data_IF_736501868938
#
_entry.id   IF_736501868938
#
_cell.length_a   1.000
_cell.length_b   1.000
_cell.length_c   1.000
_cell.angle_alpha   90.00
_cell.angle_beta   90.00
_cell.angle_gamma   90.00
#
_symmetry.space_group_name_H-M   'P 1'
#
loop_
_entity.id
_entity.type
_entity.pdbx_description
1 polymer ?
#
# COMPACT_ATOMS: atom_id res chain seq x y z
N UNK A 1 11.61 -45.87 -22.94
CA UNK A 1 11.26 -45.50 -24.64
C UNK A 1 9.47 -46.04 -24.55
N UNK A 2 8.86 -45.12 -23.75
CA UNK A 2 7.20 -44.71 -24.36
C UNK A 2 7.05 -43.68 -24.66
N UNK A 3 6.48 -43.39 -26.04
CA UNK A 3 5.75 -42.70 -26.49
C UNK A 3 4.73 -42.77 -26.81
N UNK A 4 3.76 -41.23 -25.82
CA UNK A 4 2.50 -40.81 -26.43
C UNK A 4 2.17 -39.46 -26.95
N UNK A 5 1.70 -39.57 -27.94
CA UNK A 5 2.02 -38.13 -29.32
C UNK A 5 0.29 -38.26 -29.29
N UNK A 6 -0.43 -36.85 -28.87
CA UNK A 6 -1.42 -36.58 -29.40
C UNK A 6 -1.25 -35.21 -29.47
N UNK A 7 -2.49 -35.00 -31.22
CA UNK A 7 -2.33 -34.06 -32.18
C UNK A 7 -3.23 -32.98 -31.89
N UNK A 8 -2.20 -32.11 -32.02
CA UNK A 8 -3.47 -30.99 -32.78
C UNK A 8 -4.24 -30.86 -33.49
N UNK A 9 -5.43 -30.70 -33.55
CA UNK A 9 -6.52 -30.56 -34.59
C UNK A 9 -6.64 -29.03 -35.39
N UNK A 10 -6.32 -28.38 -36.32
CA UNK A 10 -6.85 -27.38 -36.93
C UNK A 10 -7.85 -27.27 -38.18
N UNK A 11 -9.01 -26.70 -37.49
CA UNK A 11 -10.24 -26.48 -38.44
C UNK A 11 -9.82 -25.50 -39.07
N UNK A 12 -10.02 -25.67 -40.44
CA UNK A 12 -9.85 -23.97 -41.70
C UNK A 12 -11.45 -23.82 -42.11
N UNK A 13 -12.20 -23.29 -42.01
CA UNK A 13 -12.89 -22.84 -42.89
C UNK A 13 -13.24 -22.02 -44.17
N UNK A 14 -13.53 -22.52 -45.13
CA UNK A 14 -13.48 -21.76 -46.87
C UNK A 14 -15.41 -21.54 -46.66
N UNK A 15 -15.23 -19.69 -46.66
CA UNK A 15 -16.62 -19.55 -47.73
C UNK A 15 -16.01 -18.71 -48.75
N UNK A 16 -16.13 -19.59 -50.33
CA UNK A 16 -16.28 -19.51 -51.05
C UNK A 16 -17.80 -18.64 -51.22
N UNK A 17 -18.06 -17.61 -52.14
CA UNK A 17 -19.01 -16.92 -52.71
C UNK A 17 -18.63 -16.57 -53.92
N UNK A 18 -19.17 -16.85 -55.06
CA UNK A 18 -19.26 -16.92 -56.30
C UNK A 18 -20.27 -16.00 -56.96
N UNK A 19 -20.02 -14.95 -57.45
CA UNK A 19 -21.60 -13.99 -57.90
C UNK A 19 -21.36 -13.53 -59.63
N UNK A 20 -21.44 -14.61 -60.33
CA UNK A 20 -21.07 -13.77 -61.80
C UNK A 20 -22.27 -12.72 -61.76
N UNK A 21 -22.33 -11.58 -62.36
CA UNK A 21 -22.96 -10.33 -63.08
C UNK A 21 -22.86 -9.90 -63.99
N UNK A 22 -23.16 -10.41 -65.33
CA UNK A 22 -22.93 -9.46 -66.33
C UNK A 22 -22.61 -8.06 -66.35
N UNK A 23 -21.68 -7.66 -66.38
CA UNK A 23 -22.25 -6.22 -66.55
C UNK A 23 -21.32 -5.51 -67.51
N UNK A 24 -22.02 -4.56 -68.62
CA UNK A 24 -21.29 -3.95 -69.69
C UNK A 24 -19.35 -3.61 -69.72
N UNK A 25 -18.99 -4.22 -70.03
CA UNK A 25 -16.88 -4.39 -69.31
C UNK A 25 -16.89 -2.59 -70.39
N UNK A 26 -15.75 -1.98 -69.02
CA UNK A 26 -15.92 -0.58 -70.16
C UNK A 26 -14.27 -1.10 -70.65
N UNK A 27 -13.87 -0.27 -71.56
CA UNK A 27 -12.90 -0.66 -72.66
C UNK A 27 -11.54 -1.08 -71.99
N UNK A 28 -10.96 -0.62 -70.52
CA UNK A 28 -10.24 -1.51 -70.01
C UNK A 28 -10.42 -2.52 -69.54
N UNK A 29 -11.36 -2.96 -69.41
CA UNK A 29 -11.68 -4.29 -68.71
C UNK A 29 -12.17 -5.26 -70.19
N UNK A 30 -12.02 -5.01 -71.21
CA UNK A 30 -11.64 -5.64 -72.51
C UNK A 30 -10.87 -5.89 -72.84
N UNK A 31 -9.56 -5.13 -72.35
CA UNK A 31 -8.74 -4.80 -72.56
C UNK A 31 -7.84 -6.18 -71.67
N UNK A 32 -8.11 -6.06 -70.13
CA UNK A 32 -7.45 -6.81 -69.80
C UNK A 32 -7.98 -8.17 -69.62
N UNK A 33 -9.23 -8.45 -70.24
CA UNK A 33 -9.65 -9.96 -70.75
C UNK A 33 -9.00 -10.73 -72.11
N UNK A 34 -8.64 -9.79 -72.70
CA UNK A 34 -7.63 -9.75 -73.84
C UNK A 34 -5.73 -10.56 -73.18
N UNK A 35 -5.82 -9.40 -72.18
CA UNK A 35 -4.08 -9.74 -72.07
C UNK A 35 -4.65 -11.49 -71.03
N UNK A 36 -5.55 -11.27 -70.41
CA UNK A 36 -5.70 -13.44 -69.65
C UNK A 36 -5.94 -14.10 -70.36
N UNK A 37 -6.42 -13.91 -71.54
CA UNK A 37 -6.75 -15.20 -72.55
C UNK A 37 -5.39 -14.97 -73.53
N UNK A 38 -4.65 -14.30 -73.94
CA UNK A 38 -2.72 -14.62 -74.13
C UNK A 38 -2.12 -14.96 -72.89
N UNK A 39 -2.50 -14.45 -72.19
CA UNK A 39 -1.60 -15.48 -71.14
C UNK A 39 -2.22 -16.69 -70.46
N UNK A 40 -3.00 -17.02 -70.59
CA UNK A 40 -3.94 -18.31 -70.74
C UNK A 40 -3.45 -19.13 -72.12
N UNK A 41 -2.77 -18.79 -72.53
CA UNK A 41 -1.83 -19.44 -73.94
C UNK A 41 -0.42 -20.21 -73.47
N UNK A 42 0.27 -19.25 -72.38
CA UNK A 42 1.73 -19.66 -71.45
C UNK A 42 1.82 -20.73 -70.86
N UNK A 43 2.74 -21.19 -70.77
CA UNK A 43 3.09 -22.42 -69.51
C UNK A 43 2.74 -21.63 -68.34
N UNK A 44 2.71 -22.31 -66.96
CA UNK A 44 2.54 -21.73 -66.14
C UNK A 44 4.23 -21.51 -65.43
N UNK A 45 5.11 -22.01 -66.02
CA UNK A 45 6.82 -21.79 -65.86
C UNK A 45 7.15 -20.12 -66.17
N UNK A 46 6.66 -20.22 -67.54
CA UNK A 46 6.46 -18.97 -67.99
C UNK A 46 6.03 -17.76 -67.77
N UNK A 47 4.58 -17.69 -66.80
CA UNK A 47 4.04 -17.01 -65.89
C UNK A 47 4.36 -16.52 -64.86
N UNK A 48 5.18 -17.56 -64.51
CA UNK A 48 6.21 -17.41 -63.19
C UNK A 48 7.38 -16.01 -63.44
N UNK A 49 8.39 -16.88 -64.36
CA UNK A 49 9.16 -16.02 -65.23
C UNK A 49 8.70 -14.45 -65.30
N UNK A 50 7.62 -14.27 -65.99
CA UNK A 50 6.77 -12.73 -66.27
C UNK A 50 6.48 -12.36 -65.29
N UNK A 51 6.09 -12.84 -64.52
CA UNK A 51 5.50 -11.95 -62.68
C UNK A 51 7.01 -11.82 -62.07
N UNK A 52 7.85 -13.08 -62.04
CA UNK A 52 9.16 -12.27 -61.45
C UNK A 52 9.97 -11.08 -62.34
N UNK A 53 9.75 -10.97 -64.07
CA UNK A 53 10.53 -10.09 -64.30
C UNK A 53 9.64 -8.81 -64.35
N UNK A 54 8.07 -8.67 -64.31
CA UNK A 54 7.36 -6.88 -64.48
C UNK A 54 6.91 -6.89 -63.02
N UNK A 55 7.37 -7.86 -61.94
CA UNK A 55 7.11 -7.71 -60.19
C UNK A 55 5.36 -7.87 -60.47
N UNK A 56 5.15 -9.13 -59.00
CA UNK A 56 4.09 -8.84 -58.57
C UNK A 56 3.15 -7.95 -58.62
N UNK A 57 3.28 -7.04 -58.06
CA UNK A 57 2.26 -5.74 -57.84
C UNK A 57 1.85 -5.41 -59.15
N UNK A 58 2.26 -5.42 -60.38
CA UNK A 58 1.88 -4.42 -61.88
C UNK A 58 1.37 -5.47 -62.14
N UNK A 59 2.13 -6.57 -62.32
CA UNK A 59 1.24 -8.22 -62.82
C UNK A 59 -0.13 -8.59 -62.50
N UNK A 60 0.03 -8.14 -60.81
CA UNK A 60 -1.68 -8.29 -60.00
C UNK A 60 -2.05 -7.24 -60.63
N UNK A 61 -2.16 -5.54 -60.69
CA UNK A 61 -2.40 -4.63 -60.95
C UNK A 61 -3.16 -4.96 -62.30
N UNK A 62 -2.25 -5.50 -63.20
CA UNK A 62 -2.88 -5.04 -65.12
C UNK A 62 -3.99 -6.42 -65.03
N UNK A 63 -3.58 -7.83 -64.31
CA UNK A 63 -4.78 -8.77 -64.51
C UNK A 63 -5.53 -8.38 -63.89
N UNK A 64 -5.89 -8.16 -62.34
CA UNK A 64 -7.22 -8.56 -61.28
C UNK A 64 -8.20 -7.07 -61.44
N UNK A 65 -7.00 -6.18 -61.82
CA UNK A 65 -7.21 -4.25 -61.35
C UNK A 65 -7.12 -4.06 -60.29
N UNK A 66 -7.13 -2.61 -59.81
CA UNK A 66 -6.50 -1.99 -58.73
C UNK A 66 -7.76 -2.02 -57.49
N UNK A 67 -7.44 -2.22 -56.53
CA UNK A 67 -8.40 -2.89 -55.33
C UNK A 67 -9.11 -1.55 -54.80
N UNK A 68 -10.65 -1.21 -54.42
CA UNK A 68 -10.66 0.07 -53.91
C UNK A 68 -10.19 -0.30 -52.56
N UNK A 69 -9.72 1.12 -51.84
CA UNK A 69 -9.79 1.65 -50.79
C UNK A 69 -10.60 1.38 -50.24
N UNK A 70 -11.45 0.35 -48.74
CA UNK A 70 -12.11 0.67 -47.85
C UNK A 70 -11.97 0.91 -47.12
N UNK A 71 -12.17 2.73 -46.84
CA UNK A 71 -11.71 3.65 -45.84
C UNK A 71 -12.56 3.00 -44.32
N UNK A 72 -11.28 2.46 -43.57
CA UNK A 72 -11.38 2.00 -41.99
C UNK A 72 -12.27 2.69 -40.81
N UNK A 73 -13.40 3.23 -41.33
CA UNK A 73 -14.23 3.40 -40.13
C UNK A 73 -14.13 2.47 -39.28
N UNK A 74 -13.89 3.39 -38.02
CA UNK A 74 -13.86 2.89 -36.59
C UNK A 74 -15.32 2.88 -36.63
N UNK A 75 -16.05 1.20 -36.01
CA UNK A 75 -17.05 1.28 -35.62
C UNK A 75 -16.76 1.17 -33.89
N UNK A 76 -17.54 2.55 -33.45
CA UNK A 76 -17.11 2.84 -32.06
C UNK A 76 -18.29 1.69 -31.15
N UNK A 77 -18.35 0.83 -30.46
CA UNK A 77 -19.11 0.18 -29.52
C UNK A 77 -19.26 0.88 -28.39
N UNK A 78 -20.30 1.80 -28.02
CA UNK A 78 -21.10 2.02 -26.66
C UNK A 78 -21.47 0.61 -26.02
N UNK A 79 -21.46 1.04 -24.86
CA UNK A 79 -22.50 0.66 -23.50
C UNK A 79 -24.08 1.45 -23.37
N UNK A 80 -24.56 0.83 -23.21
CA UNK A 80 -25.79 0.95 -22.89
C UNK A 80 -26.54 1.46 -21.72
N UNK A 81 -25.83 0.77 -20.46
CA UNK A 81 -25.66 1.46 -19.44
C UNK A 81 -24.32 1.60 -18.69
N UNK A 82 -24.23 2.07 -17.65
CA UNK A 82 -22.81 2.37 -16.97
C UNK A 82 -22.41 0.82 -15.84
N UNK A 83 -23.47 0.31 -15.60
CA UNK A 83 -22.78 -0.71 -14.73
C UNK A 83 -22.81 -2.08 -15.75
N UNK A 84 -22.99 -1.80 -16.53
CA UNK A 84 -22.62 -2.79 -17.97
C UNK A 84 -21.35 -3.31 -18.86
N UNK A 85 -20.49 -4.22 -18.55
CA UNK A 85 -19.66 -4.54 -19.37
C UNK A 85 -19.64 -3.98 -21.06
N UNK A 86 -18.17 -3.26 -21.33
CA UNK A 86 -18.37 -3.02 -22.49
C UNK A 86 -17.31 -3.35 -23.62
N UNK A 87 -17.94 -3.62 -25.16
CA UNK A 87 -17.63 -4.71 -25.85
C UNK A 87 -16.44 -3.37 -26.49
N UNK A 88 -15.17 -4.39 -26.69
CA UNK A 88 -13.99 -3.80 -27.13
C UNK A 88 -13.33 -5.10 -27.95
N UNK A 89 -12.88 -4.19 -29.07
CA UNK A 89 -11.69 -5.03 -30.18
C UNK A 89 -10.96 -6.12 -29.53
N UNK A 90 -10.66 -7.29 -29.92
CA UNK A 90 -9.31 -8.12 -29.47
C UNK A 90 -7.98 -7.82 -29.77
N UNK A 91 -8.35 -7.12 -30.70
CA UNK A 91 -7.01 -6.99 -31.30
C UNK A 91 -6.53 -5.12 -30.77
N UNK A 92 -7.13 -4.35 -29.32
CA UNK A 92 -6.71 -3.70 -28.74
C UNK A 92 -5.72 -4.11 -27.46
N UNK A 93 -4.85 -3.82 -27.11
CA UNK A 93 -4.12 -4.33 -26.20
C UNK A 93 -4.37 -3.95 -24.91
N UNK A 94 -4.95 -4.85 -23.65
CA UNK A 94 -5.44 -4.24 -22.81
C UNK A 94 -4.31 -3.19 -21.95
N UNK A 95 -4.93 -2.06 -21.46
CA UNK A 95 -4.68 -1.08 -20.59
C UNK A 95 -3.69 -1.54 -19.44
N UNK A 96 -2.75 -1.59 -19.26
CA UNK A 96 -1.95 -2.06 -18.28
C UNK A 96 -2.71 -1.41 -17.25
N UNK A 97 -2.63 -1.48 -16.39
CA UNK A 97 -2.95 -0.97 -14.41
C UNK A 97 -2.08 -0.32 -14.33
N UNK A 98 -1.31 0.68 -14.50
CA UNK A 98 -0.23 0.88 -13.99
C UNK A 98 -0.33 2.19 -13.00
N UNK A 99 -1.84 2.92 -12.83
CA UNK A 99 -1.80 3.50 -11.76
C UNK A 99 -3.10 3.67 -10.80
N UNK A 100 -2.89 2.42 -9.84
CA UNK A 100 -3.76 2.93 -8.41
C UNK A 100 -3.80 2.77 -7.22
N UNK A 101 -2.06 2.99 -7.22
CA UNK A 101 -1.45 3.09 -5.58
C UNK A 101 -0.86 4.71 -5.76
N UNK A 102 -1.68 5.14 -4.76
CA UNK A 102 -1.35 6.94 -4.48
C UNK A 102 -0.31 7.24 -5.22
N UNK A 103 -0.79 9.52 -5.55
CA UNK A 103 0.09 10.17 -5.37
C UNK A 103 1.28 9.98 -5.17
N UNK A 104 2.57 10.33 -5.72
CA UNK A 104 3.73 10.03 -5.88
C UNK A 104 4.31 8.98 -6.77
N UNK A 105 4.44 9.14 -8.50
CA UNK A 105 4.94 8.48 -9.38
C UNK A 105 5.06 9.14 -10.39
N UNK A 106 5.92 10.02 -10.47
CA UNK A 106 6.48 10.59 -11.76
C UNK A 106 7.01 9.45 -12.65
N UNK A 107 6.80 9.34 -13.91
CA UNK A 107 7.65 8.85 -15.20
C UNK A 107 8.53 7.80 -14.52
N UNK A 108 7.74 6.33 -15.07
CA UNK A 108 8.50 4.91 -14.64
C UNK A 108 9.66 4.79 -15.85
N UNK A 109 10.67 5.81 -16.18
CA UNK A 109 11.99 5.89 -16.29
C UNK A 109 12.67 5.27 -14.96
N UNK A 110 12.99 4.38 -14.30
CA UNK A 110 14.18 4.36 -13.29
C UNK A 110 14.93 5.12 -13.37
N UNK A 111 14.54 6.37 -12.82
CA UNK A 111 15.53 7.23 -12.67
C UNK A 111 16.48 6.49 -11.59
N UNK A 112 17.94 6.88 -12.54
CA UNK A 112 19.17 6.14 -11.52
C UNK A 112 18.82 6.54 -10.63
N UNK A 113 18.39 5.72 -9.33
CA UNK A 113 18.35 5.75 -7.99
C UNK A 113 20.04 7.10 -7.56
N UNK A 114 19.58 8.80 -7.39
CA UNK A 114 20.53 9.59 -6.98
C UNK A 114 21.17 9.06 -5.60
N UNK A 115 22.54 8.27 -6.19
CA UNK A 115 23.34 7.91 -4.73
C UNK A 115 22.55 9.03 -3.49
N UNK A 116 21.97 8.79 -2.21
CA UNK A 116 21.49 9.30 -1.27
C UNK A 116 22.64 8.51 -0.40
N UNK A 117 23.60 9.13 0.48
CA UNK A 117 24.31 8.91 1.26
C UNK A 117 23.40 8.04 2.42
N UNK A 118 23.53 6.91 2.77
CA UNK A 118 23.01 6.22 3.04
C UNK A 118 23.69 6.34 4.98
N UNK A 119 22.83 7.01 5.83
CA UNK A 119 23.53 6.15 7.22
C UNK A 119 22.84 4.95 7.08
N UNK A 120 23.95 4.50 7.80
CA UNK A 120 23.96 2.74 7.89
C UNK A 120 22.57 2.95 9.27
N UNK A 121 22.63 3.80 10.46
CA UNK A 121 22.04 3.97 11.68
C UNK A 121 20.72 3.79 11.39
N UNK A 122 20.17 4.52 9.97
CA UNK A 122 19.19 5.01 9.48
C UNK A 122 18.87 3.91 8.08
N UNK A 123 19.06 3.36 8.14
CA UNK A 123 19.27 2.01 6.35
C UNK A 123 18.46 0.93 7.44
N UNK A 124 17.48 0.98 6.66
CA UNK A 124 16.23 -0.16 6.60
C UNK A 124 16.67 -1.81 7.06
N UNK A 125 17.92 -1.91 6.31
CA UNK A 125 19.02 -3.28 6.24
C UNK A 125 19.32 -3.17 8.09
N UNK A 126 19.41 -2.36 8.98
CA UNK A 126 20.02 -2.24 10.04
C UNK A 126 19.09 -3.08 11.31
N UNK A 127 17.88 -3.23 10.87
CA UNK A 127 17.33 -3.59 11.65
C UNK A 127 16.31 -2.63 12.94
N UNK A 128 15.80 -3.12 13.43
CA UNK A 128 14.64 -2.68 14.11
C UNK A 128 14.59 -2.03 15.71
N UNK A 129 14.03 -1.22 15.95
CA UNK A 129 14.29 -0.72 17.67
C UNK A 129 14.16 -1.75 18.60
N UNK A 130 14.69 -2.29 19.02
CA UNK A 130 14.34 -3.15 20.77
C UNK A 130 14.16 -2.42 21.49
N UNK A 131 13.54 -2.07 22.04
CA UNK A 131 12.99 -1.20 23.37
C UNK A 131 13.64 -1.66 24.60
N UNK A 132 13.74 -2.98 24.67
CA UNK A 132 14.12 -3.95 25.90
C UNK A 132 15.61 -4.19 25.65
N UNK A 133 16.40 -4.05 24.78
CA UNK A 133 17.69 -4.22 24.83
C UNK A 133 18.48 -2.78 25.01
N UNK A 134 17.85 -1.86 24.55
CA UNK A 134 17.96 -0.18 24.19
C UNK A 134 18.04 -0.28 25.98
N UNK A 135 16.91 -0.63 26.14
CA UNK A 135 16.47 0.34 28.32
C UNK A 135 17.71 -0.71 29.31
N UNK A 136 18.08 -2.17 29.04
CA UNK A 136 18.93 -2.75 29.39
C UNK A 136 20.23 -2.17 29.48
N UNK A 137 20.28 -1.70 28.04
CA UNK A 137 21.81 -1.60 27.74
C UNK A 137 22.54 -0.08 28.20
N UNK A 138 21.29 0.86 28.31
CA UNK A 138 21.35 1.96 28.79
C UNK A 138 21.04 2.73 30.00
N UNK A 139 20.60 1.48 30.89
CA UNK A 139 19.95 1.58 32.24
C UNK A 139 20.92 3.08 33.08
N UNK A 140 21.98 2.62 33.11
CA UNK A 140 23.49 3.84 33.19
C UNK A 140 22.67 5.19 33.55
N UNK A 141 21.89 5.18 32.35
CA UNK A 141 21.42 7.06 31.99
C UNK A 141 20.30 7.53 33.44
N UNK A 142 19.66 6.84 33.49
CA UNK A 142 18.55 6.50 34.94
C UNK A 142 19.70 7.28 36.32
N UNK A 143 21.12 6.76 36.29
CA UNK A 143 21.48 6.87 37.56
C UNK A 143 22.11 8.64 37.49
N UNK A 144 22.38 8.94 36.16
CA UNK A 144 22.88 10.07 35.55
C UNK A 144 21.76 10.77 36.08
N UNK A 145 20.33 10.84 35.11
CA UNK A 145 19.98 11.86 35.76
C UNK A 145 19.25 12.43 36.88
N UNK A 146 19.44 11.33 37.98
CA UNK A 146 19.74 11.62 39.57
C UNK A 146 20.91 11.99 39.64
N UNK A 147 21.93 12.03 39.24
CA UNK A 147 22.52 13.29 39.90
C UNK A 147 22.86 14.57 39.02
N UNK A 148 22.06 14.72 37.90
CA UNK A 148 21.77 15.90 37.34
C UNK A 148 20.81 16.33 37.85
N UNK A 149 19.53 15.60 38.46
CA UNK A 149 18.49 16.43 39.43
C UNK A 149 19.10 17.31 40.41
N UNK A 150 19.87 16.44 41.24
CA UNK A 150 20.77 17.08 42.41
C UNK A 150 21.79 17.71 42.55
N UNK A 151 22.45 17.66 41.14
CA UNK A 151 23.25 18.83 40.83
C UNK A 151 22.37 20.32 40.59
N UNK A 152 21.11 20.31 39.59
CA UNK A 152 20.10 21.64 39.44
C UNK A 152 19.57 21.50 40.59
N UNK A 153 19.37 21.21 41.95
CA UNK A 153 18.67 21.32 42.62
C UNK A 153 19.23 21.89 43.83
N UNK A 154 20.84 21.76 43.90
CA UNK A 154 21.38 22.60 44.55
C UNK A 154 22.06 23.98 43.56
N UNK A 155 22.45 24.21 42.40
CA UNK A 155 22.16 25.29 41.46
C UNK A 155 20.87 26.23 41.49
N UNK A 156 19.72 25.58 42.21
CA UNK A 156 18.48 26.19 42.25
C UNK A 156 18.19 26.91 43.40
N UNK A 157 18.84 26.50 44.46
CA UNK A 157 19.07 26.87 45.78
C UNK A 157 20.08 28.21 45.61
N UNK A 158 21.26 28.18 45.31
CA UNK A 158 22.35 28.80 44.69
C UNK A 158 21.81 30.02 44.16
N UNK A 159 20.94 29.99 42.99
CA UNK A 159 21.34 31.03 41.85
C UNK A 159 20.17 31.82 42.47
N UNK A 160 20.70 33.36 42.24
CA UNK A 160 20.27 34.37 42.79
C UNK A 160 19.46 35.11 41.62
N UNK A 161 19.79 34.87 39.92
CA UNK A 161 19.43 35.35 39.03
C UNK A 161 17.77 34.71 39.06
N UNK A 162 17.05 36.04 38.65
CA UNK A 162 15.20 34.94 38.65
C UNK A 162 15.52 34.18 37.16
N UNK A 163 15.96 35.13 36.51
CA UNK A 163 15.80 34.35 34.61
C UNK A 163 16.07 33.14 35.16
N UNK A 164 17.58 33.03 35.54
CA UNK A 164 18.03 31.35 35.37
C UNK A 164 17.54 30.58 36.08
N UNK A 165 17.50 31.02 37.23
CA UNK A 165 16.19 30.43 38.75
C UNK A 165 15.06 29.28 37.98
N UNK A 166 14.38 30.01 36.69
CA UNK A 166 13.27 29.79 36.51
C UNK A 166 13.71 28.71 35.13
N UNK A 167 15.06 29.17 34.63
CA UNK A 167 15.01 27.88 33.80
C UNK A 167 15.57 26.87 34.65
N UNK A 168 16.17 26.50 35.57
CA UNK A 168 16.67 25.82 36.13
C UNK A 168 15.44 24.56 36.64
N UNK A 169 15.03 25.60 37.42
CA UNK A 169 13.24 24.90 37.65
C UNK A 169 12.58 24.32 36.60
N UNK A 170 12.47 24.63 35.47
CA UNK A 170 12.02 23.98 34.42
C UNK A 170 12.58 22.62 34.04
N UNK A 171 13.67 23.31 33.56
CA UNK A 171 14.82 21.88 33.45
C UNK A 171 14.99 20.60 34.80
N UNK A 172 14.66 20.87 36.09
CA UNK A 172 14.70 19.96 36.98
C UNK A 172 13.05 19.32 36.90
N UNK A 173 12.25 20.17 37.01
CA UNK A 173 10.74 19.65 36.36
C UNK A 173 10.62 18.69 35.22
N UNK A 174 11.48 18.65 34.20
CA UNK A 174 11.66 17.75 33.20
C UNK A 174 12.23 16.69 33.80
N UNK A 175 13.22 16.55 34.52
CA UNK A 175 13.79 14.93 34.82
C UNK A 175 13.15 14.72 35.55
N UNK A 176 12.74 15.57 36.81
CA UNK A 176 11.42 14.77 37.59
C UNK A 176 10.39 14.03 37.17
N UNK A 177 9.83 14.61 36.13
CA UNK A 177 8.93 14.20 35.11
C UNK A 177 9.19 12.58 34.13
N UNK A 178 10.49 12.69 34.21
CA UNK A 178 11.57 11.61 32.98
C UNK A 178 11.29 10.14 34.20
N UNK A 179 11.80 10.68 35.08
CA UNK A 179 12.44 9.55 36.24
C UNK A 179 11.28 9.18 36.74
N UNK A 180 9.63 9.74 37.08
CA UNK A 180 8.09 9.72 37.57
C UNK A 180 7.92 9.01 36.38
N UNK A 181 7.95 9.15 35.20
CA UNK A 181 7.38 8.55 34.15
C UNK A 181 8.28 6.73 34.02
N UNK A 182 9.30 7.03 34.26
CA UNK A 182 10.13 5.94 33.96
C UNK A 182 9.89 4.86 34.98
N UNK A 183 9.89 5.08 36.55
CA UNK A 183 8.90 4.46 37.61
C UNK A 183 8.17 3.57 37.16
N UNK A 184 6.93 4.39 36.70
CA UNK A 184 5.54 4.11 36.56
C UNK A 184 5.34 2.91 35.87
N UNK A 185 6.30 2.74 34.46
CA UNK A 185 6.82 2.04 33.22
C UNK A 185 7.97 0.52 33.81
N UNK A 186 8.49 0.90 34.99
CA UNK A 186 9.20 -0.12 35.59
C UNK A 186 8.02 -0.69 36.31
N UNK A 187 7.12 -0.02 37.01
CA UNK A 187 6.02 -0.92 37.83
C UNK A 187 5.13 -1.68 37.26
N UNK A 188 4.73 -1.14 35.78
CA UNK A 188 3.53 -1.97 35.11
C UNK A 188 4.52 -3.34 34.75
N UNK A 189 5.51 -2.89 34.23
CA UNK A 189 6.66 -4.35 33.50
C UNK A 189 6.64 -4.80 34.57
N UNK A 190 7.25 -4.75 35.76
CA UNK A 190 7.61 -5.64 37.26
C UNK A 190 5.72 -6.32 37.56
N UNK A 191 4.78 -5.76 37.17
CA UNK A 191 3.64 -6.48 37.44
C UNK A 191 3.06 -7.32 36.39
N UNK A 192 3.26 -7.33 34.82
CA UNK A 192 3.35 -7.79 33.95
C UNK A 192 4.05 -9.06 33.96
N UNK A 193 5.64 -8.98 34.51
CA UNK A 193 6.89 -10.28 34.62
C UNK A 193 6.23 -11.10 35.78
N UNK A 194 5.39 -10.63 36.67
CA UNK A 194 5.09 -11.33 37.87
C UNK A 194 3.98 -12.10 37.57
N UNK A 195 2.17 -11.83 36.77
CA UNK A 195 1.73 -12.37 36.24
C UNK A 195 2.48 -13.62 35.44
N UNK A 196 3.18 -13.09 34.57
CA UNK A 196 3.73 -14.20 34.14
C UNK A 196 4.09 -15.17 34.55
N UNK A 197 5.32 -14.84 36.09
CA UNK A 197 5.64 -15.87 36.47
C UNK A 197 4.60 -16.63 36.96
N UNK A 198 3.36 -15.94 37.59
CA UNK A 198 2.56 -16.96 38.55
C UNK A 198 2.14 -18.62 37.62
N UNK A 199 1.58 -17.48 36.09
CA UNK A 199 1.63 -18.69 35.46
C UNK A 199 2.52 -19.54 34.71
N UNK A 200 3.32 -19.57 34.79
CA UNK A 200 4.50 -20.50 34.09
C UNK A 200 4.44 -21.19 35.44
N UNK A 201 4.57 -20.92 37.10
CA UNK A 201 4.51 -21.92 38.06
C UNK A 201 3.58 -22.82 37.97
N UNK A 202 2.61 -21.98 37.32
CA UNK A 202 0.91 -23.10 37.51
C UNK A 202 1.32 -23.88 36.57
N UNK A 203 1.42 -23.47 35.53
CA UNK A 203 1.69 -24.62 34.08
C UNK A 203 2.88 -25.73 34.70
N UNK A 204 3.66 -25.61 35.23
CA UNK A 204 5.04 -27.06 35.71
C UNK A 204 3.78 -27.56 36.76
N UNK A 205 3.06 -26.66 37.99
CA UNK A 205 2.18 -27.53 38.87
C UNK A 205 1.41 -28.63 38.17
N UNK A 206 1.19 -28.31 36.45
CA UNK A 206 0.07 -29.26 35.82
C UNK A 206 -1.10 -28.48 35.96
N UNK A 207 -1.24 -27.61 36.77
CA UNK A 207 -2.56 -26.59 36.36
C UNK A 207 -2.63 -25.99 35.01
N UNK A 208 -3.96 -25.60 34.85
CA UNK A 208 -4.53 -24.78 33.55
C UNK A 208 -4.04 -23.61 33.98
N UNK A 209 -3.52 -22.42 33.19
CA UNK A 209 -3.16 -21.17 32.86
C UNK A 209 -4.39 -20.53 33.06
N UNK A 210 -5.33 -19.96 33.98
CA UNK A 210 -5.85 -18.65 33.59
C UNK A 210 -5.49 -17.70 33.73
N UNK A 211 -5.92 -16.62 32.36
CA UNK A 211 -5.68 -15.32 31.90
C UNK A 211 -6.74 -14.55 32.69
N UNK A 212 -6.24 -13.01 33.66
CA UNK A 212 -7.27 -12.47 33.85
C UNK A 212 -7.77 -11.73 32.83
N UNK A 213 -9.16 -11.57 32.78
CA UNK A 213 -9.83 -10.76 31.81
C UNK A 213 -9.00 -9.35 32.27
N UNK A 214 -9.37 -8.30 30.57
CA UNK A 214 -8.89 -6.96 31.04
C UNK A 214 -10.00 -5.84 31.45
N UNK A 215 -10.99 -6.24 32.17
CA UNK A 215 -11.97 -5.48 33.25
C UNK A 215 -11.10 -5.92 34.57
N UNK A 216 -10.97 -6.94 35.03
CA UNK A 216 -10.38 -7.50 36.36
C UNK A 216 -8.95 -6.87 36.51
N UNK A 217 -8.40 -7.09 35.56
CA UNK A 217 -6.78 -5.78 35.45
C UNK A 217 -6.88 -4.67 36.11
N UNK A 218 -8.19 -3.93 35.33
CA UNK A 218 -8.47 -2.56 35.33
C UNK A 218 -9.01 -2.22 36.88
N UNK A 219 -9.84 -3.09 37.26
CA UNK A 219 -10.12 -3.12 38.61
C UNK A 219 -9.70 -3.33 39.81
N UNK A 220 -7.92 -4.16 39.46
CA UNK A 220 -7.12 -4.57 40.54
C UNK A 220 -6.03 -3.41 40.00
N UNK A 221 -6.03 -2.41 39.28
CA UNK A 221 -5.49 -1.53 39.09
C UNK A 221 -5.84 -0.17 39.86
N UNK A 222 -7.14 -0.32 39.73
CA UNK A 222 -8.15 0.91 40.70
C UNK A 222 -7.89 0.73 42.50
N UNK A 223 -8.21 -0.44 42.73
CA UNK A 223 -7.91 -1.26 43.99
C UNK A 223 -6.75 -0.72 44.82
N UNK A 224 -5.39 -0.90 43.83
CA UNK A 224 -4.55 -0.50 44.14
C UNK A 224 -4.05 0.83 44.40
N UNK A 225 -4.88 1.67 43.29
CA UNK A 225 -4.60 3.02 43.25
C UNK A 225 -5.25 3.66 44.36
N UNK A 226 -6.63 3.24 44.42
CA UNK A 226 -7.03 3.59 45.84
C UNK A 226 -6.66 3.38 47.31
N UNK A 227 -5.77 2.08 47.57
CA UNK A 227 -4.77 1.94 49.04
C UNK A 227 -3.82 3.14 48.76
N UNK A 228 -2.76 2.91 47.67
CA UNK A 228 -2.21 4.21 47.49
C UNK A 228 -2.76 5.47 47.92
N UNK A 229 -3.69 6.00 47.59
CA UNK A 229 -3.68 7.30 47.75
C UNK A 229 -4.90 7.84 49.18
N UNK A 230 -5.47 5.94 49.85
CA UNK A 230 -5.55 5.96 50.95
C UNK A 230 -4.30 6.02 52.16
N UNK A 231 -3.66 5.36 51.69
CA UNK A 231 -2.07 5.78 52.63
C UNK A 231 -1.48 7.04 52.09
N UNK A 232 -1.46 7.52 51.57
CA UNK A 232 -0.94 9.32 51.20
C UNK A 232 -1.70 9.82 51.45
N UNK A 233 -2.93 9.80 52.45
CA UNK A 233 -4.21 10.69 52.97
C UNK A 233 -4.49 11.50 51.89
N UNK A 234 -3.94 11.62 50.81
CA UNK A 234 -4.84 11.83 49.34
C UNK A 234 -6.25 11.50 48.80
N UNK A 235 -6.55 10.73 49.64
CA UNK A 235 -8.17 9.70 49.03
C UNK A 235 -9.20 11.45 48.80
N UNK A 236 -9.31 11.39 50.21
CA UNK A 236 -10.46 13.22 49.91
C UNK A 236 -10.19 13.97 49.23
N UNK A 237 -9.38 14.58 48.94
CA UNK A 237 -8.84 15.23 48.25
C UNK A 237 -9.22 14.78 46.68
N UNK A 238 -8.76 13.87 46.25
CA UNK A 238 -8.90 13.32 45.11
C UNK A 238 -10.92 13.02 44.49
N UNK A 239 -11.23 12.53 45.28
CA UNK A 239 -13.15 12.62 45.86
C UNK A 239 -13.30 14.13 45.43
N UNK A 240 -12.99 15.00 46.47
CA UNK A 240 -13.43 16.26 45.99
C UNK A 240 -13.10 16.71 44.77
N UNK A 241 -11.59 16.44 44.32
CA UNK A 241 -11.50 17.26 42.81
C UNK A 241 -12.63 16.49 41.55
N UNK A 242 -12.26 14.85 42.08
CA UNK A 242 -13.68 14.28 41.13
C UNK A 242 -14.99 14.83 41.23
N UNK A 243 -15.77 15.10 42.20
CA UNK A 243 -17.09 15.31 42.92
C UNK A 243 -17.19 16.96 41.97
N UNK A 244 -15.85 17.50 42.01
CA UNK A 244 -16.50 18.74 41.57
C UNK A 244 -15.91 18.84 39.44
N UNK A 245 -15.49 17.88 39.27
CA UNK A 245 -15.18 17.89 37.89
C UNK A 245 -16.44 17.31 37.34
N UNK A 246 -17.33 16.42 38.01
CA UNK A 246 -18.46 16.53 37.59
C UNK A 246 -19.37 17.15 37.93
N UNK A 247 -19.56 18.21 38.47
CA UNK A 247 -20.59 18.73 39.19
C UNK A 247 -20.69 19.99 37.84
N UNK A 248 -19.42 20.05 37.63
CA UNK A 248 -19.24 21.08 36.27
C UNK A 248 -19.99 20.23 35.26
N UNK A 249 -19.54 19.38 34.51
CA UNK A 249 -19.72 18.13 33.78
C UNK A 249 -21.04 18.48 33.63
N UNK A 250 -21.63 17.94 34.78
CA UNK A 250 -23.46 18.20 34.52
C UNK A 250 -24.09 19.47 34.61
N UNK A 251 -23.58 20.51 35.53
CA UNK A 251 -24.00 22.34 34.50
C UNK A 251 -23.80 22.46 33.32
N UNK A 252 -22.71 21.96 32.62
CA UNK A 252 -22.37 22.05 30.94
C UNK A 252 -23.61 21.00 30.56
N UNK A 253 -24.09 20.23 30.78
CA UNK A 253 -24.92 19.30 30.01
C UNK A 253 -26.20 19.96 30.31
N UNK A 254 -26.45 20.16 31.51
CA UNK A 254 -28.07 20.78 32.07
C UNK A 254 -27.89 22.60 30.83
N UNK A 255 -26.83 23.01 30.94
CA UNK A 255 -27.27 24.45 30.43
C UNK A 255 -27.54 24.12 28.85
N UNK A 256 -26.92 22.92 28.39
CA UNK A 256 -26.90 22.51 27.03
C UNK A 256 -28.27 21.85 26.58
N UNK A 257 -29.13 21.51 27.92
CA UNK A 257 -30.64 20.40 27.11
C UNK A 257 -31.09 21.87 27.46
N UNK A 258 -31.28 22.62 28.20
CA UNK A 258 -32.12 23.75 28.05
C UNK A 258 -31.94 24.96 27.13
N UNK A 259 -31.16 25.12 26.34
CA UNK A 259 -30.36 25.93 25.35
C UNK A 259 -31.14 25.28 24.11
N UNK A 260 -32.03 24.31 24.27
CA UNK A 260 -32.90 23.89 22.79
C UNK A 260 -34.33 23.62 23.50
#
# INVERSE_FOLDING_TARGET
MSEDEETNNYSSSNEETDDNSDKELNDEDIERQKIRDNLSTLSFEELIKLKEKLGAKVYNETVYGSKPNKDKSQKEFKRSNKNRPREISSKIRPKRVGKLIGNNSSSVTPKSKKFVPRDPRFDTLCGEFDNKSFKQNYKFINDIRQKEKDQLDKEYRECTDPERKQTIKLLKQRIENQLRENEKIRKKKEKEENDKRELREKLKHGEKPVYKKKSVKRLESLVEKYEELKKNNKLQKHIEKRTKKMKLKDKKIMKKTVAI
#
